data_IF_099246421010
#
_entry.id   IF_099246421010
#
_cell.length_a   1.000
_cell.length_b   1.000
_cell.length_c   1.000
_cell.angle_alpha   90.00
_cell.angle_beta   90.00
_cell.angle_gamma   90.00
#
_symmetry.space_group_name_H-M   'P 1'
#
loop_
_entity.id
_entity.type
_entity.pdbx_description
1 polymer ?
#
# COMPACT_ATOMS: atom_id res chain seq x y z
N UNK A 1 6.80 0.75 5.28
CA UNK A 1 6.16 0.52 6.52
C UNK A 1 5.15 -0.65 5.94
N UNK A 2 4.47 -1.45 6.96
CA UNK A 2 3.58 -2.17 6.82
C UNK A 2 2.59 -1.26 7.79
N UNK A 3 1.38 -1.17 7.08
CA UNK A 3 -0.47 -1.40 8.21
C UNK A 3 -0.40 -2.22 8.85
N UNK A 4 -0.92 -2.58 10.33
CA UNK A 4 -1.20 -3.38 11.04
C UNK A 4 -2.96 -3.68 10.49
N UNK A 5 -2.97 -4.88 9.80
CA UNK A 5 -3.94 -5.70 9.42
C UNK A 5 -4.66 -6.36 10.13
N UNK A 6 -5.08 -5.98 11.65
CA UNK A 6 -5.58 -6.84 12.44
C UNK A 6 -6.81 -8.42 11.63
N UNK A 7 -6.45 -9.53 12.08
CA UNK A 7 -7.28 -10.46 11.32
C UNK A 7 -8.54 -10.46 11.94
N UNK A 8 -9.87 -10.94 12.03
CA UNK A 8 -10.65 -10.61 12.57
C UNK A 8 -10.72 -12.16 13.23
N UNK A 9 -11.68 -12.38 14.54
CA UNK A 9 -11.10 -13.70 15.79
C UNK A 9 -11.95 -14.49 14.88
N UNK A 10 -12.99 -14.54 14.23
CA UNK A 10 -14.24 -14.97 13.71
C UNK A 10 -13.44 -15.81 12.39
N UNK A 11 -12.64 -15.29 11.72
CA UNK A 11 -12.18 -15.95 10.24
C UNK A 11 -11.28 -17.01 10.18
N UNK A 12 -10.66 -16.84 11.13
CA UNK A 12 -9.70 -18.26 10.98
C UNK A 12 -9.77 -18.82 12.56
N UNK A 13 -9.54 -19.70 12.83
CA UNK A 13 -9.04 -21.12 14.49
C UNK A 13 -7.72 -21.13 14.60
N UNK A 14 -7.13 -21.36 12.85
CA UNK A 14 -6.23 -22.20 12.53
C UNK A 14 -5.40 -21.80 11.67
N UNK A 15 -5.59 -20.47 11.33
CA UNK A 15 -4.45 -19.96 10.23
C UNK A 15 -4.14 -18.76 10.92
N UNK A 16 -2.72 -18.22 11.45
CA UNK A 16 -2.31 -16.96 12.12
C UNK A 16 -1.84 -16.42 10.66
N UNK A 17 -2.44 -14.78 10.90
CA UNK A 17 -2.01 -14.57 9.71
C UNK A 17 -1.38 -13.20 10.33
N UNK A 18 -0.09 -13.20 9.65
CA UNK A 18 1.06 -11.65 10.25
C UNK A 18 0.27 -10.76 9.91
N UNK A 19 -0.30 -9.80 11.05
CA UNK A 19 -0.91 -8.62 10.61
C UNK A 19 0.11 -7.41 9.72
N UNK A 20 0.86 -7.69 10.07
CA UNK A 20 2.24 -6.52 9.13
C UNK A 20 2.65 -6.92 8.22
N UNK A 21 2.19 -8.04 7.42
CA UNK A 21 3.04 -9.01 6.41
C UNK A 21 2.94 -7.52 5.27
N UNK A 22 3.93 -7.56 4.21
CA UNK A 22 4.11 -7.07 3.31
C UNK A 22 3.62 -7.66 2.28
N UNK A 23 2.63 -6.96 1.46
CA UNK A 23 1.87 -7.18 0.59
C UNK A 23 1.99 -6.66 -0.90
N UNK A 24 1.73 -7.24 -1.84
CA UNK A 24 2.18 -6.80 -3.66
C UNK A 24 1.24 -5.92 -4.02
N UNK A 25 1.73 -5.03 -4.72
CA UNK A 25 0.27 -4.13 -4.77
C UNK A 25 0.23 -4.84 -6.70
N UNK A 26 -1.05 -4.84 -6.65
CA UNK A 26 -1.63 -5.45 -8.29
C UNK A 26 -1.70 -4.20 -9.42
N UNK A 27 -0.54 -3.68 -9.66
CA UNK A 27 -0.05 -2.20 -10.38
C UNK A 27 -0.03 -3.14 -11.91
N UNK A 28 -0.02 -2.08 -12.90
CA UNK A 28 0.04 -2.20 -14.31
C UNK A 28 1.96 -2.62 -14.24
N UNK A 29 2.62 -3.13 -14.98
CA UNK A 29 3.84 -3.04 -15.25
C UNK A 29 4.51 -1.19 -15.77
N UNK A 30 4.00 -0.73 -16.49
CA UNK A 30 4.16 0.75 -16.59
C UNK A 30 3.83 1.87 -15.67
N UNK A 31 3.38 1.73 -14.92
CA UNK A 31 2.49 2.07 -13.53
C UNK A 31 4.03 2.16 -12.13
N UNK A 32 4.29 0.96 -12.31
CA UNK A 32 5.31 0.29 -11.12
C UNK A 32 6.64 1.48 -12.26
N UNK A 33 6.87 0.91 -13.53
CA UNK A 33 8.33 1.50 -13.86
C UNK A 33 7.98 3.40 -13.85
N UNK A 34 6.73 4.30 -13.67
CA UNK A 34 6.58 5.37 -13.77
C UNK A 34 6.80 5.89 -12.30
N UNK A 35 6.15 5.08 -11.07
CA UNK A 35 6.56 5.16 -9.85
C UNK A 35 7.95 5.36 -9.23
N UNK A 36 8.65 4.05 -9.79
CA UNK A 36 9.71 3.64 -9.64
C UNK A 36 10.82 4.75 -9.56
N UNK A 37 10.61 5.53 -11.24
CA UNK A 37 10.67 6.84 -11.86
C UNK A 37 11.25 7.97 -10.71
N UNK A 38 10.03 8.02 -10.24
CA UNK A 38 10.00 9.32 -9.25
C UNK A 38 10.55 9.01 -7.97
N UNK A 39 10.85 8.05 -7.43
CA UNK A 39 10.64 8.34 -6.37
C UNK A 39 12.42 8.04 -6.46
N UNK A 40 12.91 7.08 -7.18
CA UNK A 40 14.61 7.46 -7.39
C UNK A 40 14.88 8.83 -7.84
N UNK A 41 14.44 9.86 -8.87
CA UNK A 41 14.76 10.70 -9.09
C UNK A 41 14.43 12.00 -8.35
N UNK A 42 13.35 12.02 -8.00
CA UNK A 42 12.68 13.15 -7.41
C UNK A 42 12.28 13.13 -5.82
N UNK A 43 12.88 12.09 -5.31
CA UNK A 43 12.75 12.01 -3.83
C UNK A 43 11.22 11.63 -3.19
N UNK A 44 10.73 11.03 -4.13
CA UNK A 44 9.22 11.34 -3.68
C UNK A 44 8.67 10.14 -3.11
N UNK A 45 8.23 9.81 -2.04
CA UNK A 45 7.54 8.96 -1.47
C UNK A 45 6.26 8.25 -1.65
N UNK A 46 5.80 6.83 -1.70
CA UNK A 46 4.18 6.60 -2.01
C UNK A 46 3.90 6.22 -0.31
N UNK A 47 2.46 6.74 -0.26
CA UNK A 47 1.95 6.72 0.56
C UNK A 47 0.36 5.86 0.14
N UNK A 48 -0.13 5.07 1.74
CA UNK A 48 -1.75 5.11 0.98
C UNK A 48 -2.55 5.51 1.48
N UNK A 49 -2.93 6.09 0.85
CA UNK A 49 -4.39 7.57 1.39
C UNK A 49 -5.85 6.57 1.42
N UNK A 50 -6.21 5.29 1.05
CA UNK A 50 -7.27 4.83 1.71
C UNK A 50 -7.42 3.21 0.73
N UNK A 51 -8.26 2.76 1.44
CA UNK A 51 -8.57 1.54 1.13
C UNK A 51 -10.11 1.58 0.83
N UNK A 52 -10.69 1.16 -0.09
CA UNK A 52 -11.56 0.55 -0.55
C UNK A 52 -12.23 -0.92 -1.25
N UNK A 53 -13.45 -1.06 -1.05
CA UNK A 53 -14.06 -2.38 -1.70
C UNK A 53 -14.55 -1.96 -3.21
N UNK A 54 -13.81 -2.71 -4.10
CA UNK A 54 -14.33 -2.93 -5.21
C UNK A 54 -14.50 -4.60 -5.48
N UNK A 55 -15.93 -4.80 -6.02
CA UNK A 55 -16.42 -5.81 -5.84
C UNK A 55 -15.61 -6.95 -5.15
N UNK A 56 -15.26 -7.76 -5.07
CA UNK A 56 -14.91 -8.84 -4.51
C UNK A 56 -13.17 -8.50 -3.60
N UNK A 57 -12.77 -7.34 -4.48
CA UNK A 57 -10.90 -7.20 -3.89
C UNK A 57 -11.30 -5.80 -3.11
N UNK A 58 -10.30 -5.52 -2.37
CA UNK A 58 -10.06 -4.63 -1.37
C UNK A 58 -8.93 -3.79 -2.46
N UNK A 59 -9.37 -2.68 -2.99
CA UNK A 59 -8.15 -1.61 -3.13
C UNK A 59 -7.39 -0.86 -2.63
N UNK A 60 -6.28 -0.77 -3.22
CA UNK A 60 -5.86 0.56 -2.06
C UNK A 60 -5.26 1.66 -3.54
N UNK A 61 -5.61 2.84 -2.93
CA UNK A 61 -5.48 4.31 -2.96
C UNK A 61 -4.58 4.73 -3.18
N UNK A 62 -3.14 4.64 -3.58
CA UNK A 62 -2.21 5.38 -3.31
C UNK A 62 -1.68 6.88 -3.79
N UNK A 63 -0.88 7.63 -3.15
CA UNK A 63 -0.76 9.13 -3.48
C UNK A 63 0.97 8.90 -3.70
N UNK A 64 1.58 9.96 -4.59
CA UNK A 64 2.68 10.67 -4.18
C UNK A 64 2.84 11.43 -3.61
N UNK A 65 3.64 11.49 -2.01
CA UNK A 65 4.26 12.73 -1.44
C UNK A 65 5.46 12.65 -1.90
N UNK A 66 5.95 15.01 -1.57
CA UNK A 66 7.21 14.72 -1.05
C UNK A 66 6.89 15.45 0.30
N UNK A 67 8.16 15.50 1.00
CA UNK A 67 8.49 15.78 2.39
C UNK A 67 7.84 17.28 2.00
N UNK A 68 7.05 17.46 3.25
CA UNK A 68 6.45 19.32 3.41
C UNK A 68 8.23 19.71 3.73
N UNK A 69 8.08 20.70 2.92
CA UNK A 69 9.29 21.56 3.23
C UNK A 69 8.75 23.31 3.87
N UNK A 70 9.00 22.90 5.54
CA UNK A 70 8.64 23.79 6.02
C UNK A 70 9.71 24.51 5.97
N UNK A 71 9.39 25.85 5.68
CA UNK A 71 10.22 27.12 5.39
C UNK A 71 8.93 28.47 5.03
#
# INVERSE_FOLDING_TARGET
MAQNFTPMAVASTHVVCDPTRTRKLLLNQRELDSLYGRINREGYTVVALSLYWKNAWCKVKIGVAKGKKTT
#
